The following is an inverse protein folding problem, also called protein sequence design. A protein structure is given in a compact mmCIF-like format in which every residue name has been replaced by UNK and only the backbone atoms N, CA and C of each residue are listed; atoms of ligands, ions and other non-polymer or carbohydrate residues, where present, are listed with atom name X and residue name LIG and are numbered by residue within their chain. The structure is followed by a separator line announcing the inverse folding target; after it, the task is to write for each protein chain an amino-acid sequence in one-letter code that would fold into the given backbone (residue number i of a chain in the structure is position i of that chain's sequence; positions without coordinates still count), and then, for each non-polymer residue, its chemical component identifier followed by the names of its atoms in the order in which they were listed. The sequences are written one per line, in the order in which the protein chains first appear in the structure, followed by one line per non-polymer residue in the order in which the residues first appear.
data_IF_533014386734
#
_entry.id   IF_533014386734
#
_cell.length_a   1.000
_cell.length_b   1.000
_cell.length_c   1.000
_cell.angle_alpha   90.00
_cell.angle_beta   90.00
_cell.angle_gamma   90.00
#
_symmetry.space_group_name_H-M   'P 1'
#
loop_
_entity.id
_entity.type
_entity.pdbx_description
1 polymer ?
#
# COMPACT_ATOMS: atom_id res chain seq x y z
N UNK A 1 16.98 -9.67 -0.23
CA UNK A 1 16.69 -8.72 0.46
C UNK A 1 17.97 -7.84 1.19
N UNK A 2 17.98 -6.63 1.68
CA UNK A 2 18.84 -5.48 2.44
C UNK A 2 18.31 -4.79 3.02
N UNK A 3 18.57 -4.41 4.16
CA UNK A 3 18.42 -3.42 5.00
C UNK A 3 19.33 -2.27 5.46
N UNK A 4 19.58 -1.07 4.87
CA UNK A 4 20.57 -0.58 5.03
C UNK A 4 20.67 0.74 5.68
N UNK A 5 21.16 1.34 6.92
CA UNK A 5 20.58 1.94 7.90
C UNK A 5 22.07 3.31 7.46
N UNK A 6 21.65 4.35 7.06
CA UNK A 6 22.82 5.23 6.72
C UNK A 6 22.92 6.36 7.60
N UNK A 7 23.92 6.43 8.47
CA UNK A 7 23.89 7.92 9.79
C UNK A 7 24.58 8.66 8.62
N UNK A 8 23.63 9.93 8.43
CA UNK A 8 23.76 10.97 7.96
C UNK A 8 22.60 12.07 7.50
N UNK A 9 23.17 13.38 7.04
CA UNK A 9 22.17 14.42 6.75
C UNK A 9 21.50 13.49 5.31
N UNK A 10 20.19 14.07 5.70
CA UNK A 10 19.17 13.30 3.95
C UNK A 10 19.69 13.90 3.19
N UNK A 11 19.96 15.27 2.68
CA UNK A 11 19.93 15.86 1.42
C UNK A 11 21.51 15.33 0.76
N UNK A 12 22.22 14.93 1.66
CA UNK A 12 23.95 14.90 1.04
C UNK A 12 23.74 13.00 1.08
N UNK A 13 23.22 12.01 1.63
CA UNK A 13 23.13 11.02 1.21
C UNK A 13 22.26 10.75 0.17
N UNK A 14 20.63 11.13 -0.19
CA UNK A 14 19.93 10.94 -1.35
C UNK A 14 20.60 11.21 -2.63
N UNK A 15 22.05 12.70 -2.08
CA UNK A 15 22.33 12.93 -4.10
C UNK A 15 23.38 11.83 -4.05
N UNK A 16 23.99 10.85 -3.10
CA UNK A 16 24.75 9.86 -3.91
C UNK A 16 23.98 8.68 -4.27
N UNK A 17 22.64 8.96 -4.25
CA UNK A 17 22.23 7.20 -4.75
C UNK A 17 22.01 7.69 -5.81
N UNK A 18 21.99 6.57 -6.71
CA UNK A 18 21.44 6.69 -8.65
C UNK A 18 20.27 7.18 -8.54
N UNK A 19 19.90 8.00 -9.62
CA UNK A 19 18.55 7.78 -10.28
C UNK A 19 17.53 6.82 -10.33
N UNK A 20 16.54 6.92 -10.11
CA UNK A 20 15.54 6.11 -10.65
C UNK A 20 15.71 4.67 -10.44
N UNK A 21 16.18 4.45 -9.10
CA UNK A 21 16.58 3.30 -8.06
C UNK A 21 15.57 2.82 -6.69
N UNK A 22 14.80 3.82 -6.64
CA UNK A 22 13.61 3.77 -5.63
C UNK A 22 12.03 3.33 -6.06
N UNK A 23 11.55 2.32 -5.40
CA UNK A 23 10.10 1.69 -6.09
C UNK A 23 9.30 2.56 -5.15
N UNK A 24 9.52 2.90 -3.70
CA UNK A 24 8.65 3.56 -2.49
C UNK A 24 9.27 4.57 -1.53
N UNK A 25 9.20 5.48 -1.73
CA UNK A 25 9.55 6.57 -0.96
C UNK A 25 8.16 7.08 0.13
N UNK A 26 8.64 6.34 1.59
CA UNK A 26 8.10 7.05 2.43
C UNK A 26 8.54 8.18 3.32
N UNK A 27 8.46 9.44 3.68
CA UNK A 27 9.14 10.84 4.34
C UNK A 27 8.45 11.42 5.64
N UNK A 28 8.93 10.99 6.69
CA UNK A 28 8.30 12.09 7.60
C UNK A 28 9.43 13.22 7.80
N UNK A 29 9.25 13.90 7.20
CA UNK A 29 9.96 15.48 7.61
C UNK A 29 9.90 15.99 9.12
N UNK A 30 10.82 17.22 9.14
CA UNK A 30 10.92 17.93 10.19
C UNK A 30 9.15 18.65 9.61
N UNK A 31 8.56 18.91 10.79
CA UNK A 31 7.62 19.86 10.46
C UNK A 31 7.48 21.19 11.30
N UNK A 32 8.39 21.96 11.84
CA UNK A 32 8.96 22.76 12.08
C UNK A 32 7.23 23.38 13.13
N UNK A 33 7.87 22.65 14.34
CA UNK A 33 6.82 22.28 15.31
C UNK A 33 6.56 23.70 15.96
N UNK A 34 7.40 24.99 16.07
CA UNK A 34 7.49 26.37 16.59
C UNK A 34 6.97 26.39 17.88
N UNK A 35 7.56 24.89 18.78
CA UNK A 35 7.01 24.62 20.33
C UNK A 35 8.11 25.47 21.22
N UNK A 36 7.67 26.66 21.11
CA UNK A 36 8.25 26.84 22.77
C UNK A 36 8.17 26.44 23.99
N UNK A 37 9.15 26.34 24.89
CA UNK A 37 9.19 26.17 26.46
C UNK A 37 8.81 24.48 26.31
N UNK A 38 8.68 24.53 28.09
CA UNK A 38 7.67 23.06 28.74
C UNK A 38 6.64 23.97 28.60
N UNK A 39 5.62 22.41 28.49
CA UNK A 39 4.10 22.58 28.47
C UNK A 39 3.76 21.54 29.52
N UNK A 40 3.08 22.20 30.02
CA UNK A 40 1.89 21.75 31.53
C UNK A 40 1.16 21.18 31.21
N UNK A 41 0.84 19.65 31.92
CA UNK A 41 -0.24 19.30 31.86
C UNK A 41 -1.10 20.30 33.37
N UNK A 42 -3.06 19.69 32.88
CA UNK A 42 -3.59 20.48 34.43
C UNK A 42 -2.88 19.56 35.37
N UNK A 43 -2.53 18.84 35.16
CA UNK A 43 -2.46 18.33 37.09
C UNK A 43 -0.80 18.68 37.33
N UNK A 44 -0.17 19.81 36.65
CA UNK A 44 1.29 20.67 36.80
C UNK A 44 2.60 19.67 36.81
N UNK A 45 2.28 19.20 36.04
CA UNK A 45 3.37 17.86 35.59
C UNK A 45 4.07 18.60 34.14
N UNK A 46 5.11 18.73 34.24
CA UNK A 46 5.58 18.86 32.75
C UNK A 46 5.66 17.87 31.72
N UNK A 47 5.00 18.33 30.24
CA UNK A 47 5.22 17.52 29.27
C UNK A 47 6.06 17.80 28.20
N UNK A 48 7.53 16.97 28.23
CA UNK A 48 7.97 17.18 27.00
C UNK A 48 7.70 17.42 26.08
N UNK A 49 7.33 18.90 24.96
CA UNK A 49 7.14 18.78 23.86
C UNK A 49 7.92 18.30 22.53
N UNK A 50 8.30 17.90 20.88
CA UNK A 50 8.89 18.07 20.39
C UNK A 50 10.22 19.85 20.79
N UNK A 51 11.27 19.27 21.73
CA UNK A 51 12.03 20.52 21.68
C UNK A 51 13.36 20.01 20.29
N UNK A 52 13.68 18.85 19.58
CA UNK A 52 14.67 18.70 19.27
C UNK A 52 15.28 19.37 17.73
N UNK A 53 16.57 19.72 18.30
CA UNK A 53 17.53 20.51 17.21
C UNK A 53 16.80 20.38 15.54
N UNK A 54 16.70 19.28 15.28
CA UNK A 54 16.53 19.05 13.81
C UNK A 54 15.01 19.39 13.15
N UNK A 55 14.10 20.07 14.05
CA UNK A 55 13.03 20.78 13.92
C UNK A 55 12.94 22.10 13.97
N UNK A 56 13.77 22.89 14.05
CA UNK A 56 14.28 24.29 13.92
C UNK A 56 14.88 24.89 12.68
N UNK A 57 13.72 25.88 12.28
CA UNK A 57 14.11 26.64 11.04
C UNK A 57 13.69 27.89 11.34
N UNK A 58 14.67 28.93 10.96
CA UNK A 58 14.81 30.57 11.23
C UNK A 58 13.41 31.54 10.30
N UNK A 59 13.01 30.68 9.50
CA UNK A 59 11.81 31.38 8.37
C UNK A 59 11.18 30.16 7.73
N UNK A 60 9.89 30.55 7.07
CA UNK A 60 9.04 29.92 6.08
C UNK A 60 9.95 29.59 5.11
N UNK A 61 10.76 30.64 4.79
CA UNK A 61 11.63 30.44 3.43
C UNK A 61 12.74 29.36 3.51
N UNK A 62 13.27 29.48 5.14
CA UNK A 62 14.32 28.40 4.90
C UNK A 62 13.48 27.12 4.70
N UNK A 63 12.48 27.04 5.94
CA UNK A 63 11.56 25.53 5.11
C UNK A 63 11.36 25.05 4.02
N UNK A 64 10.75 26.13 3.31
CA UNK A 64 10.56 25.89 1.83
C UNK A 64 11.44 25.33 1.38
N UNK A 65 13.03 26.29 1.10
CA UNK A 65 13.79 26.03 0.56
C UNK A 65 14.63 24.53 0.96
N UNK A 66 14.81 24.01 2.57
CA UNK A 66 14.77 22.93 2.78
C UNK A 66 14.38 21.51 2.22
N UNK A 67 12.56 22.09 2.26
CA UNK A 67 11.68 21.25 1.73
C UNK A 67 11.55 20.51 0.20
N UNK A 68 11.85 22.07 -0.69
CA UNK A 68 11.94 21.81 -2.13
C UNK A 68 13.52 20.89 -2.36
N UNK A 69 14.25 20.79 -1.56
CA UNK A 69 15.82 20.44 -1.83
C UNK A 69 15.71 18.93 -1.77
N UNK A 70 14.84 18.41 -0.38
CA UNK A 70 14.76 16.97 -0.38
C UNK A 70 13.60 16.19 -1.43
N UNK A 71 12.52 16.84 -1.70
CA UNK A 71 11.65 17.03 -2.80
C UNK A 71 12.25 16.29 -4.00
N UNK A 72 13.52 16.87 -4.58
CA UNK A 72 13.88 17.62 -5.65
C UNK A 72 14.84 15.76 -5.68
N UNK A 73 15.49 16.05 -4.45
CA UNK A 73 15.91 14.56 -4.64
C UNK A 73 15.48 13.40 -4.69
N UNK A 74 14.35 13.26 -4.03
CA UNK A 74 13.21 12.40 -3.48
C UNK A 74 12.90 11.93 -5.52
N UNK A 75 12.73 13.15 -5.83
CA UNK A 75 11.91 13.11 -7.56
C UNK A 75 12.79 12.33 -8.32
N UNK A 76 13.95 12.82 -7.97
CA UNK A 76 15.42 12.37 -9.10
C UNK A 76 15.30 10.24 -8.56
N UNK A 77 15.36 10.16 -7.69
CA UNK A 77 15.50 8.61 -7.18
C UNK A 77 14.60 7.53 -7.15
N UNK A 78 13.84 8.61 -7.13
CA UNK A 78 12.25 7.63 -7.23
C UNK A 78 11.92 6.80 -8.80
N UNK A 79 11.89 5.81 -9.26
CA UNK A 79 11.53 5.10 -10.01
C UNK A 79 10.71 5.86 -11.32
N UNK A 80 10.02 5.91 -12.26
CA UNK A 80 9.17 6.50 -13.23
C UNK A 80 7.69 5.46 -12.89
N UNK A 81 7.74 4.47 -12.42
CA UNK A 81 6.75 4.34 -11.99
C UNK A 81 6.79 3.82 -10.02
N UNK A 82 7.43 4.63 -9.43
CA UNK A 82 7.47 4.43 -8.15
C UNK A 82 6.41 5.67 -7.51
N UNK A 83 6.52 5.45 -6.56
CA UNK A 83 5.10 6.20 -5.51
C UNK A 83 6.25 6.82 -4.58
N UNK A 84 5.66 8.32 -3.62
CA UNK A 84 6.33 8.50 -2.57
C UNK A 84 4.92 9.00 -1.92
N UNK A 85 5.29 8.72 -0.35
CA UNK A 85 4.51 9.32 0.93
C UNK A 85 4.62 9.88 1.55
N UNK A 86 4.13 11.23 1.38
CA UNK A 86 5.08 11.70 2.73
C UNK A 86 3.90 12.25 3.71
N UNK A 87 4.04 12.10 5.08
CA UNK A 87 3.78 12.32 6.53
C UNK A 87 3.99 13.82 6.96
N UNK A 88 2.59 14.75 7.63
CA UNK A 88 2.98 15.99 8.29
C UNK A 88 1.41 16.24 8.61
N UNK A 89 2.28 17.18 9.66
CA UNK A 89 0.77 17.74 10.53
C UNK A 89 0.30 18.79 9.79
N UNK A 90 -0.59 19.79 10.26
CA UNK A 90 -1.36 21.19 9.66
C UNK A 90 0.26 22.45 9.81
N UNK A 91 0.72 22.14 10.22
CA UNK A 91 2.27 22.84 10.17
C UNK A 91 3.06 22.92 9.01
N UNK A 92 2.79 22.14 8.50
CA UNK A 92 4.28 21.83 6.92
C UNK A 92 2.97 20.86 5.98
N UNK A 93 2.16 20.32 6.11
CA UNK A 93 1.55 19.66 5.13
C UNK A 93 1.31 19.92 3.72
N UNK A 94 0.63 21.48 4.29
CA UNK A 94 0.12 22.13 2.78
C UNK A 94 1.28 22.93 1.96
N UNK A 95 2.29 23.45 2.78
CA UNK A 95 3.45 23.70 2.33
C UNK A 95 4.38 22.67 1.34
N UNK A 96 4.36 21.39 2.29
CA UNK A 96 4.70 20.22 1.68
C UNK A 96 4.35 20.01 0.33
N UNK A 97 3.19 19.98 0.12
CA UNK A 97 2.09 19.32 -1.15
C UNK A 97 1.75 20.57 -2.36
N UNK A 98 1.91 21.90 -1.74
CA UNK A 98 2.05 23.24 -2.54
C UNK A 98 3.59 22.65 -3.67
N UNK A 99 4.41 22.49 -2.56
CA UNK A 99 6.02 22.12 -3.30
C UNK A 99 5.94 20.96 -4.39
N UNK A 100 5.65 19.53 -3.86
CA UNK A 100 5.46 19.12 -4.63
C UNK A 100 4.52 19.37 -5.91
N UNK A 101 3.79 19.73 -5.86
CA UNK A 101 2.79 20.49 -7.33
C UNK A 101 3.28 21.06 -8.54
N UNK A 102 4.77 21.96 -7.51
CA UNK A 102 5.43 22.54 -8.15
C UNK A 102 6.37 22.00 -8.72
N UNK A 103 6.87 21.00 -8.28
CA UNK A 103 8.12 19.77 -8.65
C UNK A 103 7.76 19.33 -9.46
N UNK A 104 6.61 19.25 -10.05
CA UNK A 104 5.62 18.20 -11.17
C UNK A 104 5.23 16.88 -10.51
N UNK A 105 5.29 16.54 -9.42
CA UNK A 105 4.31 15.37 -9.26
C UNK A 105 2.85 15.27 -8.85
N UNK A 106 2.41 14.11 -9.66
CA UNK A 106 0.80 13.75 -9.78
C UNK A 106 0.80 13.33 -7.93
N UNK A 107 -0.26 14.30 -7.17
CA UNK A 107 -1.10 13.94 -6.60
C UNK A 107 -2.21 12.46 -6.33
N UNK A 108 -2.09 11.42 -6.14
CA UNK A 108 -2.84 10.80 -6.16
C UNK A 108 -4.61 10.39 -5.40
N UNK A 109 -3.41 10.70 -3.69
CA UNK A 109 -4.92 10.75 -2.92
C UNK A 109 -4.21 11.90 -1.81
N UNK A 110 -4.45 12.39 -1.04
CA UNK A 110 -4.33 12.97 0.30
C UNK A 110 -5.44 11.70 1.02
N UNK A 111 -4.12 11.06 2.57
CA UNK A 111 -5.47 10.49 3.19
C UNK A 111 -4.92 11.03 4.90
N UNK A 112 -6.46 11.35 5.64
CA UNK A 112 -6.45 11.37 6.98
C UNK A 112 -6.20 10.33 8.18
N UNK A 113 -5.08 10.35 8.50
CA UNK A 113 -4.43 9.63 9.72
C UNK A 113 -5.36 10.09 10.92
N UNK A 114 -6.40 9.82 10.96
CA UNK A 114 -7.27 9.89 12.59
C UNK A 114 -6.54 9.10 13.71
N UNK A 115 -6.04 9.45 14.45
CA UNK A 115 -5.12 9.42 15.64
C UNK A 115 -6.99 8.83 16.76
N UNK A 116 -6.49 7.29 17.38
CA UNK A 116 -7.23 6.72 17.77
C UNK A 116 -7.49 7.29 19.53
N UNK A 117 -5.96 7.52 20.11
CA UNK A 117 -5.83 7.98 21.29
C UNK A 117 -5.10 9.24 21.14
N UNK A 118 -5.57 10.59 20.25
CA UNK A 118 -4.41 11.65 20.29
C UNK A 118 -4.40 12.61 21.29
N UNK A 119 -3.48 13.18 21.83
CA UNK A 119 -2.74 13.85 23.13
C UNK A 119 -3.94 14.84 23.27
N UNK A 120 -4.37 15.43 24.72
CA UNK A 120 -5.39 16.44 24.54
C UNK A 120 -4.20 17.83 24.17
N UNK A 121 -5.20 19.32 24.09
CA UNK A 121 -5.11 20.24 23.97
C UNK A 121 -5.06 20.78 25.80
N UNK A 122 -3.72 20.97 26.26
CA UNK A 122 -3.81 20.66 28.06
C UNK A 122 -3.96 22.04 28.19
N UNK A 123 -4.17 23.24 27.40
CA UNK A 123 -4.11 24.55 27.62
C UNK A 123 -5.91 24.77 27.00
N UNK A 124 -6.51 24.30 26.62
CA UNK A 124 -7.71 23.96 26.20
C UNK A 124 -8.12 25.61 25.10
N UNK A 125 -6.82 25.82 24.68
CA UNK A 125 -7.07 26.99 23.60
C UNK A 125 -7.43 26.69 22.44
N UNK A 126 -7.47 25.68 21.96
CA UNK A 126 -8.09 25.32 20.39
C UNK A 126 -8.25 24.09 20.47
N UNK A 127 -8.30 23.20 19.13
CA UNK A 127 -9.05 21.76 19.06
C UNK A 127 -7.55 20.68 19.39
N UNK A 128 -7.55 19.75 19.85
CA UNK A 128 -6.51 18.76 19.71
C UNK A 128 -6.71 18.73 18.38
N UNK A 129 -4.79 18.18 18.24
CA UNK A 129 -4.41 17.52 16.67
C UNK A 129 -4.80 15.99 16.61
N UNK A 130 -6.09 15.45 16.72
CA UNK A 130 -6.48 14.36 16.17
C UNK A 130 -6.64 14.04 14.60
N UNK A 131 -5.22 14.43 14.12
CA UNK A 131 -5.37 13.78 13.09
C UNK A 131 -4.05 14.55 11.89
N UNK A 132 -3.26 13.46 11.47
CA UNK A 132 -1.98 13.71 10.74
C UNK A 132 -2.63 13.82 9.04
N UNK A 133 -1.83 13.99 8.09
CA UNK A 133 -2.26 13.77 6.54
C UNK A 133 -1.27 13.47 6.03
N UNK A 134 -1.70 12.12 4.93
CA UNK A 134 -0.62 11.97 4.19
C UNK A 134 -0.41 12.24 2.82
N UNK A 135 -0.14 12.81 2.21
CA UNK A 135 0.03 12.75 0.51
C UNK A 135 0.83 11.63 0.17
N UNK A 136 -0.48 11.02 -0.86
CA UNK A 136 0.14 9.67 -2.31
C UNK A 136 0.45 11.01 -3.06
N UNK A 137 1.59 10.44 -3.94
CA UNK A 137 2.01 11.24 -5.32
C UNK A 137 2.71 9.59 -5.51
N UNK A 138 2.94 10.18 -7.05
CA UNK A 138 3.83 9.60 -7.92
C UNK A 138 4.65 10.48 -9.20
N UNK A 139 5.24 10.33 -9.69
CA UNK A 139 6.38 11.13 -10.87
C UNK A 139 5.27 11.59 -12.08
N UNK A 140 4.67 11.33 -12.19
CA UNK A 140 3.44 11.74 -13.81
C UNK A 140 1.87 11.47 -13.50
N UNK A 141 0.77 11.59 -14.29
CA UNK A 141 -0.31 10.87 -14.11
C UNK A 141 -0.40 9.82 -15.26
N UNK A 142 1.15 9.40 -16.24
CA UNK A 142 1.10 8.65 -16.79
C UNK A 142 1.64 7.31 -15.86
N UNK A 143 1.90 7.01 -14.85
CA UNK A 143 2.96 6.46 -14.01
C UNK A 143 2.05 4.91 -13.89
N UNK A 144 2.18 4.29 -14.30
CA UNK A 144 1.90 2.66 -13.33
C UNK A 144 2.56 2.13 -12.15
N UNK A 145 1.88 2.69 -10.75
CA UNK A 145 2.65 2.82 -9.64
C UNK A 145 1.69 1.60 -9.08
N UNK A 146 2.12 1.09 -8.42
CA UNK A 146 1.90 -0.24 -7.36
C UNK A 146 0.45 0.22 -6.59
N UNK A 147 -0.43 -0.20 -6.56
CA UNK A 147 -1.66 -0.48 -5.89
C UNK A 147 -2.09 -1.42 -5.87
N UNK A 148 -1.65 -1.97 -4.75
CA UNK A 148 -2.75 -3.66 -4.29
C UNK A 148 -3.83 -3.57 -3.78
N UNK A 149 -4.90 -2.89 -4.74
CA UNK A 149 -6.52 -2.84 -4.53
C UNK A 149 -7.35 -3.88 -3.77
N UNK A 150 -6.67 -5.24 -3.44
CA UNK A 150 -7.15 -6.29 -3.15
C UNK A 150 -7.01 -6.13 -2.06
N UNK A 151 -5.76 -6.08 -1.57
CA UNK A 151 -4.73 -6.53 -0.29
C UNK A 151 -5.07 -4.63 0.72
N UNK A 152 -5.24 -3.68 -0.07
CA UNK A 152 -5.92 -2.93 0.55
C UNK A 152 -7.68 -2.94 0.99
N UNK A 153 -8.32 -3.95 0.39
CA UNK A 153 -9.46 -4.56 1.08
C UNK A 153 -9.61 -5.47 2.30
N UNK A 154 -7.90 -6.54 2.20
CA UNK A 154 -8.18 -7.10 3.14
C UNK A 154 -7.64 -6.04 4.44
N UNK A 155 -7.15 -5.17 4.15
CA UNK A 155 -6.56 -4.10 5.12
C UNK A 155 -7.68 -3.38 5.93
N UNK A 156 -8.80 -3.30 5.56
CA UNK A 156 -9.75 -2.33 5.19
C UNK A 156 -10.46 -2.89 7.04
N UNK A 157 -10.40 -2.33 8.22
CA UNK A 157 -11.03 -2.56 9.41
C UNK A 157 -11.89 -0.94 9.93
N UNK A 158 -11.50 -0.17 8.74
CA UNK A 158 -12.03 0.98 9.62
C UNK A 158 -13.46 1.47 8.99
N UNK A 159 -13.54 0.91 8.33
CA UNK A 159 -15.35 0.72 7.53
C UNK A 159 -16.10 -0.55 7.29
N UNK A 160 -15.54 -1.66 8.00
CA UNK A 160 -16.16 -2.93 8.18
C UNK A 160 -16.30 -3.56 10.15
N UNK A 161 -17.22 -3.90 10.37
CA UNK A 161 -17.42 -4.62 11.27
C UNK A 161 -16.57 -5.49 11.62
N UNK A 162 -16.28 -5.93 12.69
CA UNK A 162 -15.49 -6.92 13.07
C UNK A 162 -16.07 -8.33 12.38
N UNK A 163 -17.76 -8.22 12.96
CA UNK A 163 -18.30 -9.58 12.75
C UNK A 163 -18.31 -9.76 11.15
N UNK A 164 -18.68 -8.97 10.28
CA UNK A 164 -18.68 -8.53 9.01
C UNK A 164 -17.27 -8.87 7.87
N UNK A 165 -16.40 -8.28 8.99
CA UNK A 165 -15.26 -8.64 8.15
C UNK A 165 -15.09 -10.70 8.64
N UNK A 166 -15.20 -11.04 9.50
CA UNK A 166 -15.18 -12.67 9.44
C UNK A 166 -15.84 -13.00 8.75
N UNK A 167 -17.50 -12.60 8.04
CA UNK A 167 -17.96 -13.06 7.25
C UNK A 167 -17.38 -13.01 6.10
N UNK A 168 -16.48 -12.37 5.37
CA UNK A 168 -15.93 -12.17 4.44
C UNK A 168 -15.70 -11.31 3.81
N UNK A 169 -16.82 -10.44 4.12
CA UNK A 169 -17.18 -9.16 3.69
C UNK A 169 -15.80 -7.88 3.13
N UNK A 170 -15.52 -7.38 2.30
CA UNK A 170 -14.70 -6.58 2.04
C UNK A 170 -14.93 -5.52 1.41
N UNK A 171 -14.65 -4.06 2.15
CA UNK A 171 -14.74 -2.91 1.40
C UNK A 171 -13.76 -2.78 0.96
N UNK A 172 -13.76 -1.76 -0.07
CA UNK A 172 -12.68 -0.57 -0.58
C UNK A 172 -12.29 0.28 0.68
N UNK A 173 -10.90 0.45 1.21
CA UNK A 173 -10.06 0.97 2.16
C UNK A 173 -10.33 2.55 1.48
N UNK A 174 -11.20 3.65 2.28
CA UNK A 174 -11.31 4.94 2.33
C UNK A 174 -9.98 5.43 3.05
N UNK A 175 -10.18 7.06 2.33
CA UNK A 175 -8.74 7.89 2.42
C UNK A 175 -8.67 8.07 4.11
N UNK A 176 -9.94 8.00 4.91
CA UNK A 176 -9.60 8.56 6.69
C UNK A 176 -9.33 6.74 7.47
N UNK A 177 -8.06 6.71 7.83
CA UNK A 177 -7.30 5.71 8.87
C UNK A 177 -7.14 5.95 10.08
N UNK A 178 -8.55 5.26 10.39
CA UNK A 178 -8.14 4.96 12.10
C UNK A 178 -7.29 4.06 12.77
N UNK A 179 -6.29 4.63 13.09
CA UNK A 179 -4.84 4.28 13.85
C UNK A 179 -4.65 4.76 15.18
N UNK A 180 -4.29 3.81 16.17
CA UNK A 180 -3.39 4.65 16.99
C UNK A 180 -1.70 5.30 17.33
N UNK A 181 -1.85 6.03 17.85
CA UNK A 181 -0.73 6.48 17.85
C UNK A 181 0.26 5.67 18.93
N UNK A 182 1.51 5.47 17.94
CA UNK A 182 2.63 4.39 18.53
C UNK A 182 2.98 4.63 20.26
N UNK A 183 2.56 3.63 20.76
CA UNK A 183 2.36 3.66 22.34
C UNK A 183 3.21 1.89 23.08
N UNK A 184 3.21 1.98 24.18
CA UNK A 184 3.02 0.34 24.76
C UNK A 184 4.49 -0.19 24.21
N UNK A 185 4.24 -1.50 23.96
CA UNK A 185 5.60 -2.35 23.40
C UNK A 185 6.13 -1.83 22.13
N UNK A 186 5.38 -0.96 21.29
CA UNK A 186 5.91 -0.78 20.12
C UNK A 186 7.05 0.25 20.04
N UNK A 187 6.35 1.10 21.23
CA UNK A 187 7.77 2.45 21.30
C UNK A 187 9.28 1.62 21.89
N UNK A 188 10.25 1.98 20.62
CA UNK A 188 11.47 1.83 20.95
C UNK A 188 11.58 3.17 22.30
N UNK A 189 12.51 2.23 23.21
CA UNK A 189 13.08 2.84 24.61
C UNK A 189 14.47 2.96 24.39
N UNK A 190 14.92 3.74 24.85
CA UNK A 190 16.44 3.57 25.30
C UNK A 190 16.52 2.81 26.77
N UNK A 191 18.45 2.89 27.04
CA UNK A 191 18.64 1.94 28.55
C UNK A 191 18.13 2.15 29.43
N UNK A 192 17.04 3.76 30.01
CA UNK A 192 16.97 4.06 30.98
C UNK A 192 15.19 3.66 31.05
N UNK A 193 15.02 3.12 29.71
CA UNK A 193 13.23 3.00 30.02
C UNK A 193 12.60 3.76 28.96
N UNK A 194 13.46 5.21 28.90
CA UNK A 194 12.60 6.42 28.57
C UNK A 194 12.31 6.38 27.06
N UNK A 195 11.23 7.24 26.44
CA UNK A 195 11.02 6.55 24.74
C UNK A 195 11.73 7.45 23.94
N UNK A 196 12.67 6.80 23.22
CA UNK A 196 13.98 7.10 22.52
C UNK A 196 13.28 8.33 20.97
N UNK A 197 12.28 8.42 21.23
CA UNK A 197 11.77 9.44 20.08
C UNK A 197 10.61 10.25 20.20
N UNK A 198 10.40 11.42 20.05
CA UNK A 198 9.59 12.08 20.70
C UNK A 198 8.07 11.85 19.85
N UNK A 199 8.08 11.33 18.47
CA UNK A 199 7.28 11.17 17.43
C UNK A 199 7.23 10.49 16.58
N UNK A 200 7.58 8.83 17.11
CA UNK A 200 7.70 7.60 16.25
C UNK A 200 6.38 7.84 15.86
N UNK A 201 5.90 6.83 14.45
CA UNK A 201 5.28 6.74 13.67
C UNK A 201 4.71 5.32 13.87
N UNK A 202 3.64 4.22 14.30
CA UNK A 202 2.63 3.93 14.35
C UNK A 202 3.11 2.53 13.26
N UNK A 203 3.44 1.03 14.17
CA UNK A 203 3.96 0.08 12.78
C UNK A 203 2.57 0.40 11.82
N UNK A 204 1.21 -0.03 12.36
CA UNK A 204 -0.06 -0.51 11.61
C UNK A 204 0.15 0.67 10.20
N UNK A 205 0.41 1.87 10.34
CA UNK A 205 0.29 3.01 9.66
C UNK A 205 1.43 2.74 8.12
N UNK A 206 3.02 2.30 8.78
CA UNK A 206 3.52 1.88 7.67
C UNK A 206 3.57 0.79 6.86
N UNK A 207 3.07 -0.63 7.89
CA UNK A 207 2.28 -1.45 7.51
C UNK A 207 1.88 -1.79 6.04
N UNK A 208 0.34 -1.06 6.64
CA UNK A 208 -0.45 -0.70 5.35
C UNK A 208 0.51 0.46 4.52
N UNK A 209 0.87 1.58 4.22
CA UNK A 209 1.17 2.26 3.30
C UNK A 209 2.33 1.38 2.60
N UNK A 210 2.95 0.66 3.20
CA UNK A 210 4.10 -0.36 2.23
C UNK A 210 3.42 -1.86 1.41
N UNK A 211 2.11 -2.31 2.21
CA UNK A 211 1.59 -3.18 1.66
C UNK A 211 0.72 -2.96 0.37
N UNK A 212 0.00 -1.68 0.57
CA UNK A 212 -0.32 -1.12 -0.28
C UNK A 212 -0.08 -0.61 -2.13
N UNK A 213 1.27 -0.22 -1.62
CA UNK A 213 1.83 0.69 -2.49
C UNK A 213 3.21 0.30 -3.18
N UNK A 214 3.39 -1.18 -2.62
CA UNK A 214 4.70 -1.94 -3.07
C UNK A 214 4.54 -3.16 -3.21
N UNK A 215 5.84 -4.33 -3.89
CA UNK A 215 5.99 -5.58 -4.17
C UNK A 215 6.60 -5.92 -3.25
N UNK A 216 7.14 -7.28 -2.95
CA UNK A 216 7.95 -8.23 -2.57
C UNK A 216 8.95 -8.18 -3.35
N UNK A 217 10.75 -7.68 -3.04
CA UNK A 217 11.69 -6.71 -2.99
C UNK A 217 11.90 -5.84 -3.56
N UNK A 218 10.96 -5.23 -3.97
CA UNK A 218 10.36 -3.35 -4.12
C UNK A 218 11.55 -2.90 -3.33
N UNK A 219 12.68 -1.90 -3.17
CA UNK A 219 13.06 -0.83 -2.34
C UNK A 219 12.49 0.18 -2.31
N UNK A 220 11.95 0.23 -0.45
CA UNK A 220 11.43 1.42 0.12
C UNK A 220 12.48 2.45 0.89
N UNK A 221 12.86 3.59 0.24
CA UNK A 221 13.28 4.50 0.83
C UNK A 221 12.83 5.37 2.31
N UNK A 222 13.54 5.56 3.15
CA UNK A 222 13.01 6.56 4.13
C UNK A 222 13.95 7.45 4.18
N UNK A 223 13.95 8.95 3.94
CA UNK A 223 14.93 9.71 3.83
C UNK A 223 14.93 10.28 5.05
N UNK A 224 13.91 10.18 6.11
CA UNK A 224 13.98 10.54 7.30
C UNK A 224 13.68 9.40 9.03
N UNK A 225 14.66 8.62 8.74
CA UNK A 225 14.07 6.95 9.31
C UNK A 225 13.93 7.01 10.63
N UNK A 226 14.39 8.01 11.23
CA UNK A 226 14.21 8.22 12.83
C UNK A 226 14.64 6.44 13.13
N UNK A 227 13.36 6.15 14.26
CA UNK A 227 13.52 4.80 14.76
C UNK A 227 13.42 3.81 14.13
N UNK A 228 13.52 3.85 12.56
CA UNK A 228 13.85 2.68 11.73
C UNK A 228 11.91 1.94 11.34
N UNK A 229 10.78 2.82 12.22
CA UNK A 229 9.95 2.13 11.45
C UNK A 229 9.67 1.57 10.36
N UNK A 230 9.69 2.11 9.28
CA UNK A 230 9.82 1.97 7.73
C UNK A 230 10.25 0.60 7.42
N UNK A 231 11.97 0.32 7.83
CA UNK A 231 13.15 -0.45 7.82
C UNK A 231 12.30 -2.15 8.43
N UNK A 232 11.69 -1.78 9.51
CA UNK A 232 11.15 -2.67 10.35
C UNK A 232 10.15 -3.34 9.32
N UNK A 233 8.95 -2.43 9.11
CA UNK A 233 7.65 -3.04 8.25
C UNK A 233 7.63 -3.28 6.75
N UNK A 234 9.20 -2.71 6.22
CA UNK A 234 9.92 -2.99 4.55
C UNK A 234 9.96 -4.56 5.34
N UNK A 235 10.68 -5.26 6.35
CA UNK A 235 11.52 -6.44 6.53
C UNK A 235 10.39 -7.12 6.82
N UNK A 236 10.10 -7.20 7.29
CA UNK A 236 8.42 -7.94 7.91
C UNK A 236 7.82 -8.36 6.45
N UNK A 237 7.72 -7.63 5.90
CA UNK A 237 6.35 -7.34 4.31
C UNK A 237 7.70 -7.81 3.07
N UNK A 238 8.91 -8.37 3.06
CA UNK A 238 10.21 -8.85 2.25
C UNK A 238 10.05 -7.98 1.66
N UNK A 239 10.33 -6.61 1.80
CA UNK A 239 10.67 -5.02 0.99
C UNK A 239 12.04 -5.01 1.63
N UNK A 240 13.25 -4.66 0.60
CA UNK A 240 14.33 -3.84 1.06
C UNK A 240 14.24 -2.95 1.74
N UNK A 241 15.08 -2.07 2.12
CA UNK A 241 15.00 -0.83 2.90
C UNK A 241 16.28 -0.06 2.50
N UNK A 242 16.07 1.02 2.50
CA UNK A 242 17.07 2.38 2.86
C UNK A 242 16.62 3.30 3.56
N UNK A 243 17.02 3.52 4.76
CA UNK A 243 16.51 4.63 5.55
C UNK A 243 18.29 5.45 5.81
N UNK A 244 17.84 7.10 6.10
CA UNK A 244 18.58 7.72 6.27
C UNK A 244 18.43 8.73 7.64
N UNK A 245 19.38 8.69 8.70
CA UNK A 245 19.33 9.27 9.86
C UNK A 245 20.37 9.83 10.53
N UNK A 246 20.12 11.40 11.16
CA UNK A 246 21.02 11.95 11.18
C UNK A 246 21.76 11.37 12.59
N UNK A 247 20.66 11.19 13.53
CA UNK A 247 21.20 11.14 15.02
C UNK A 247 21.64 9.81 15.00
N UNK A 248 22.95 9.64 15.49
CA UNK A 248 23.46 8.35 15.77
C UNK A 248 23.33 7.12 16.44
N UNK A 249 22.11 7.49 17.60
CA UNK A 249 21.94 6.76 18.49
C UNK A 249 20.42 5.89 17.95
N UNK A 250 19.69 7.23 17.00
CA UNK A 250 18.23 6.45 16.46
C UNK A 250 19.01 5.45 15.61
N UNK A 251 20.13 5.89 14.94
CA UNK A 251 20.41 4.39 13.51
C UNK A 251 20.80 3.12 14.36
N UNK A 252 21.92 3.37 15.49
CA UNK A 252 22.00 2.07 16.07
C UNK A 252 21.12 1.55 17.50
N UNK A 253 19.86 2.20 18.02
CA UNK A 253 18.72 1.37 18.44
C UNK A 253 17.97 0.71 16.83
N UNK A 254 17.23 1.62 16.25
CA UNK A 254 17.00 1.05 14.80
C UNK A 254 17.50 -0.09 14.25
N UNK A 255 18.67 -0.21 14.42
CA UNK A 255 19.43 -1.42 13.70
C UNK A 255 19.01 -2.49 14.40
N UNK A 256 19.19 -2.40 15.73
CA UNK A 256 19.07 -3.78 16.54
C UNK A 256 17.49 -3.77 16.45
N UNK A 257 16.28 -2.96 16.37
CA UNK A 257 14.73 -3.27 16.18
C UNK A 257 14.79 -3.92 14.79
N UNK A 258 15.46 -3.66 13.60
CA UNK A 258 15.23 -3.74 12.07
C UNK A 258 15.96 -5.49 12.57
N UNK A 259 17.05 -5.94 13.28
CA UNK A 259 17.67 -7.14 13.07
C UNK A 259 16.55 -8.40 13.73
N UNK A 260 15.91 -7.87 15.10
CA UNK A 260 14.65 -8.64 15.52
C UNK A 260 13.39 -9.23 14.93
N UNK A 261 13.28 -8.24 13.69
CA UNK A 261 11.79 -8.38 13.01
C UNK A 261 12.49 -9.55 11.70
N UNK A 262 11.90 -10.78 11.82
CA UNK A 262 11.50 -11.70 10.61
C UNK A 262 10.45 -11.25 9.82
N UNK A 263 10.57 -11.73 8.50
CA UNK A 263 9.88 -12.05 7.37
C UNK A 263 8.94 -12.52 7.39
N UNK A 264 7.68 -12.34 7.12
CA UNK A 264 6.68 -13.08 7.42
C UNK A 264 5.47 -13.42 5.99
N UNK A 265 5.72 -14.88 5.56
CA UNK A 265 5.01 -14.90 4.57
C UNK A 265 3.74 -15.62 4.79
N UNK A 266 2.53 -14.04 4.14
CA UNK A 266 1.40 -13.42 4.75
C UNK A 266 1.26 -13.56 3.06
N UNK A 267 -0.30 -13.65 3.08
CA UNK A 267 -0.80 -13.51 1.30
C UNK A 267 -0.73 -12.03 1.54
N UNK A 268 -1.06 -10.95 2.69
CA UNK A 268 -0.51 -9.80 2.52
C UNK A 268 0.83 -9.27 2.25
N UNK A 269 1.76 -9.95 2.71
CA UNK A 269 3.61 -9.09 2.37
C UNK A 269 3.78 -9.77 0.53
N UNK A 270 2.93 -11.11 0.67
CA UNK A 270 3.11 -11.56 -1.33
C UNK A 270 2.12 -10.77 -1.64
N UNK A 271 1.65 -9.93 -1.92
CA UNK A 271 -0.15 -9.37 -2.84
C UNK A 271 -0.42 -10.38 -3.43
N UNK A 272 -0.80 -11.25 -2.75
CA UNK A 272 -1.56 -12.57 -3.46
C UNK A 272 -2.71 -12.52 -3.95
N UNK A 273 -3.42 -11.64 -3.46
CA UNK A 273 -5.03 -10.87 -3.43
C UNK A 273 -5.30 -10.14 -4.76
N UNK A 274 -4.07 -9.78 -5.40
CA UNK A 274 -3.97 -8.74 -6.18
C UNK A 274 -3.28 -9.19 -7.42
N UNK A 275 -2.38 -10.81 -7.42
CA UNK A 275 -1.89 -11.67 -8.57
C UNK A 275 -3.00 -11.44 -9.44
N UNK A 276 -2.46 -11.77 -11.10
CA UNK A 276 -3.28 -11.95 -11.75
C UNK A 276 -3.44 -13.77 -11.70
N UNK A 277 -4.58 -13.96 -11.86
CA UNK A 277 -4.85 -15.67 -11.76
C UNK A 277 -4.14 -16.13 -13.05
N UNK A 278 -3.48 -17.78 -13.45
CA UNK A 278 -2.76 -18.21 -13.99
C UNK A 278 -3.57 -17.92 -15.56
N UNK A 279 -3.06 -17.83 -16.12
CA UNK A 279 -3.83 -17.93 -17.92
C UNK A 279 -3.94 -19.33 -18.08
N UNK A 280 -5.47 -19.77 -17.73
CA UNK A 280 -5.42 -21.14 -18.91
C UNK A 280 -6.49 -21.06 -19.82
N UNK A 281 -6.36 -21.78 -20.58
CA UNK A 281 -6.74 -22.60 -22.03
C UNK A 281 -7.86 -23.08 -21.84
N UNK A 282 -9.06 -23.22 -22.92
CA UNK A 282 -9.75 -24.16 -22.62
C UNK A 282 -8.91 -25.67 -23.36
N UNK A 283 -8.12 -25.53 -23.94
CA UNK A 283 -7.58 -26.79 -24.69
C UNK A 283 -6.35 -27.75 -23.50
N UNK A 284 -6.17 -26.73 -23.06
CA UNK A 284 -5.35 -26.91 -21.77
C UNK A 284 -6.06 -27.36 -20.61
N UNK A 285 -7.45 -27.19 -20.64
CA UNK A 285 -8.04 -27.81 -19.62
C UNK A 285 -9.26 -29.52 -20.35
N UNK A 286 -9.45 -29.42 -21.39
CA UNK A 286 -9.50 -30.23 -22.37
C UNK A 286 -8.50 -31.44 -21.85
N UNK A 287 -7.03 -31.24 -22.53
CA UNK A 287 -5.65 -32.11 -22.32
C UNK A 287 -5.89 -32.44 -20.63
N UNK A 288 -5.79 -31.91 -19.96
CA UNK A 288 -6.13 -31.73 -18.27
C UNK A 288 -7.16 -32.96 -17.83
N UNK A 289 -8.65 -32.94 -18.97
CA UNK A 289 -9.86 -33.79 -18.25
C UNK A 289 -10.78 -33.36 -17.81
N UNK A 290 -10.92 -31.80 -17.23
CA UNK A 290 -11.85 -31.31 -16.97
C UNK A 290 -12.86 -30.74 -17.85
N UNK A 291 -12.95 -30.57 -19.22
CA UNK A 291 -13.91 -30.76 -20.48
C UNK A 291 -13.31 -32.06 -21.26
N UNK A 292 -14.51 -32.34 -22.18
CA UNK A 292 -14.67 -33.11 -22.82
C UNK A 292 -15.11 -32.91 -24.39
N UNK A 293 -14.27 -33.27 -25.83
CA UNK A 293 -14.59 -32.82 -26.82
C UNK A 293 -15.95 -33.07 -27.25
N UNK A 294 -17.12 -32.28 -27.53
CA UNK A 294 -18.20 -32.76 -27.95
C UNK A 294 -19.05 -32.15 -26.87
N UNK A 295 -18.56 -31.33 -25.89
CA UNK A 295 -19.13 -31.51 -24.62
C UNK A 295 -20.15 -29.88 -24.74
N UNK A 296 -21.58 -29.97 -24.21
CA UNK A 296 -22.40 -29.68 -25.05
C UNK A 296 -22.79 -28.22 -23.57
N UNK A 297 -22.60 -26.80 -24.37
CA UNK A 297 -22.18 -25.66 -23.39
C UNK A 297 -23.95 -25.64 -23.48
N UNK A 298 -24.35 -25.00 -22.26
CA UNK A 298 -25.81 -24.22 -21.25
C UNK A 298 -25.84 -22.93 -21.34
N UNK A 299 -26.52 -22.01 -21.31
CA UNK A 299 -27.06 -20.82 -20.62
C UNK A 299 -27.59 -21.78 -19.16
N UNK A 300 -27.21 -20.47 -17.90
CA UNK A 300 -27.68 -20.60 -16.78
C UNK A 300 -29.55 -21.36 -16.20
N UNK A 301 -30.12 -20.94 -17.98
CA UNK A 301 -31.95 -21.11 -17.70
C UNK A 301 -31.72 -22.92 -17.90
N UNK A 302 -30.71 -23.52 -18.14
CA UNK A 302 -30.68 -24.95 -18.43
C UNK A 302 -30.46 -25.05 -20.44
N UNK A 303 -30.57 -24.43 -20.66
CA UNK A 303 -31.18 -24.08 -22.23
C UNK A 303 -29.47 -25.02 -23.36
N UNK A 304 -29.26 -25.79 -23.93
CA UNK A 304 -28.59 -25.86 -24.43
C UNK A 304 -28.07 -25.05 -25.81
N UNK A 305 -26.95 -24.49 -26.02
CA UNK A 305 -26.46 -23.55 -27.19
C UNK A 305 -25.21 -23.87 -28.29
N UNK A 306 -24.28 -24.50 -27.70
CA UNK A 306 -23.24 -24.70 -28.17
C UNK A 306 -22.60 -26.29 -28.19
N UNK A 307 -21.52 -26.63 -28.40
CA UNK A 307 -20.66 -27.81 -28.16
C UNK A 307 -19.57 -27.76 -28.51
N UNK A 308 -18.40 -27.61 -27.29
CA UNK A 308 -17.11 -27.43 -27.43
C UNK A 308 -16.49 -28.28 -28.82
N UNK A 309 -15.26 -27.39 -29.22
CA UNK A 309 -14.25 -27.85 -30.00
C UNK A 309 -13.42 -28.55 -29.40
N UNK A 310 -12.76 -29.43 -30.26
CA UNK A 310 -11.29 -29.62 -29.84
C UNK A 310 -9.80 -28.72 -29.67
N UNK A 311 -10.15 -27.39 -30.15
CA UNK A 311 -9.35 -26.14 -30.71
C UNK A 311 -9.65 -25.13 -29.30
N UNK A 312 -10.89 -25.77 -28.39
CA UNK A 312 -11.29 -24.97 -27.31
C UNK A 312 -12.46 -24.02 -27.65
N UNK A 313 -12.72 -23.82 -29.22
CA UNK A 313 -13.92 -22.69 -29.31
C UNK A 313 -15.46 -23.59 -29.71
N UNK A 314 -16.24 -23.08 -29.69
CA UNK A 314 -17.63 -23.52 -30.01
C UNK A 314 -18.08 -23.84 -30.92
N UNK A 315 -19.05 -25.02 -31.74
CA UNK A 315 -19.28 -24.92 -32.53
C UNK A 315 -21.32 -24.47 -32.10
N UNK A 316 -21.66 -23.38 -33.04
CA UNK A 316 -22.78 -22.52 -32.85
C UNK A 316 -23.42 -22.33 -34.11
N UNK A 317 -24.71 -22.76 -34.03
CA UNK A 317 -25.06 -22.59 -35.34
C UNK A 317 -24.84 -22.72 -36.97
N UNK A 318 -23.34 -24.01 -36.40
CA UNK A 318 -22.73 -24.96 -38.08
C UNK A 318 -21.24 -24.40 -38.03
N UNK A 319 -21.47 -23.00 -37.37
CA UNK A 319 -19.73 -22.24 -37.25
C UNK A 319 -18.90 -22.81 -35.86
N UNK A 320 -17.56 -22.30 -36.49
CA UNK A 320 -17.01 -22.63 -34.74
C UNK A 320 -16.59 -21.13 -34.62
N UNK A 321 -16.71 -20.69 -32.96
CA UNK A 321 -16.80 -19.62 -32.90
C UNK A 321 -16.16 -19.02 -31.31
N UNK A 322 -15.35 -18.45 -30.87
CA UNK A 322 -14.45 -18.31 -29.38
C UNK A 322 -15.48 -17.97 -28.87
N UNK A 323 -15.10 -18.75 -27.23
CA UNK A 323 -16.44 -18.97 -26.60
C UNK A 323 -16.94 -17.58 -26.16
N UNK A 324 -15.99 -16.56 -26.13
CA UNK A 324 -16.60 -15.06 -25.89
C UNK A 324 -17.43 -14.31 -26.80
N UNK A 325 -16.87 -14.26 -28.24
CA UNK A 325 -18.24 -14.08 -29.02
C UNK A 325 -19.00 -15.01 -28.90
N UNK A 326 -18.91 -16.30 -28.78
CA UNK A 326 -19.64 -17.06 -29.12
C UNK A 326 -21.17 -16.88 -28.03
N UNK A 327 -20.85 -16.28 -26.78
CA UNK A 327 -21.52 -15.94 -25.89
C UNK A 327 -22.19 -14.66 -26.31
N UNK A 328 -21.46 -13.81 -26.56
CA UNK A 328 -22.74 -12.35 -27.03
C UNK A 328 -23.31 -12.08 -28.52
N UNK A 329 -22.77 -13.35 -28.97
CA UNK A 329 -23.68 -13.72 -30.46
C UNK A 329 -24.88 -14.62 -29.97
N UNK A 330 -24.90 -15.34 -29.04
CA UNK A 330 -25.93 -16.51 -28.85
C UNK A 330 -26.78 -15.55 -27.37
N UNK A 331 -26.43 -14.74 -26.77
CA UNK A 331 -27.28 -13.61 -26.12
C UNK A 331 -27.66 -12.56 -26.50
N UNK A 332 -27.78 -12.10 -28.46
CA UNK A 332 -28.05 -11.26 -28.83
C UNK A 332 -27.87 -9.35 -28.58
N UNK A 333 -26.49 -9.46 -28.07
CA UNK A 333 -25.90 -8.39 -27.38
C UNK A 333 -25.11 -7.46 -28.49
N UNK A 334 -25.29 -5.99 -28.35
CA UNK A 334 -24.85 -4.94 -28.77
C UNK A 334 -22.76 -5.06 -28.57
N UNK A 335 -22.43 -6.03 -27.88
CA UNK A 335 -21.01 -6.21 -27.54
C UNK A 335 -20.50 -7.28 -28.66
N UNK A 336 -19.14 -7.28 -29.00
CA UNK A 336 -18.64 -8.26 -29.89
C UNK A 336 -18.16 -9.04 -29.02
N UNK A 337 -17.94 -9.28 -27.77
CA UNK A 337 -17.57 -10.34 -26.97
C UNK A 337 -18.32 -10.13 -25.57
N UNK A 338 -18.64 -11.18 -24.83
CA UNK A 338 -18.37 -11.04 -23.57
C UNK A 338 -17.90 -11.98 -22.50
N UNK A 339 -17.45 -11.78 -21.13
CA UNK A 339 -16.52 -12.99 -20.36
C UNK A 339 -17.47 -14.33 -20.61
N UNK A 340 -17.39 -15.26 -21.56
CA UNK A 340 -18.11 -16.69 -21.64
C UNK A 340 -17.43 -17.30 -20.67
N UNK A 341 -16.67 -17.07 -19.76
CA UNK A 341 -16.29 -17.89 -18.71
C UNK A 341 -17.60 -17.39 -17.49
N UNK A 342 -18.69 -16.42 -17.61
CA UNK A 342 -19.56 -15.85 -16.34
C UNK A 342 -20.58 -16.28 -17.19
N UNK A 343 -20.33 -16.88 -18.68
CA UNK A 343 -22.13 -17.21 -19.34
C UNK A 343 -22.49 -18.29 -19.37
N UNK A 344 -21.01 -19.46 -19.52
CA UNK A 344 -21.68 -20.76 -20.34
C UNK A 344 -21.43 -21.77 -18.76
N UNK A 345 -21.84 -22.53 -18.60
CA UNK A 345 -22.45 -23.86 -18.10
C UNK A 345 -22.16 -25.24 -18.89
N UNK A 346 -21.89 -26.32 -18.25
CA UNK A 346 -21.84 -27.81 -18.42
C UNK A 346 -22.70 -28.08 -17.72
N UNK A 347 -22.81 -29.95 -17.89
CA UNK A 347 -23.58 -30.60 -16.82
C UNK A 347 -22.54 -31.60 -16.11
N UNK A 348 -22.85 -31.51 -15.18
CA UNK A 348 -22.15 -32.67 -13.96
C UNK A 348 -22.96 -33.39 -13.03
N UNK A 349 -23.10 -34.48 -13.12
CA UNK A 349 -24.15 -35.20 -12.39
C UNK A 349 -25.79 -35.10 -12.83
N UNK A 350 -26.08 -34.31 -13.70
CA UNK A 350 -27.76 -34.00 -13.93
C UNK A 350 -27.41 -32.24 -13.70
N UNK A 351 -26.46 -31.82 -12.79
CA UNK A 351 -26.50 -30.14 -12.30
C UNK A 351 -25.45 -28.94 -13.33
N UNK A 352 -25.90 -28.15 -13.49
CA UNK A 352 -25.45 -27.21 -13.91
C UNK A 352 -24.36 -26.37 -13.35
N UNK A 353 -23.04 -26.96 -14.30
CA UNK A 353 -21.60 -26.37 -13.39
C UNK A 353 -21.08 -24.92 -13.90
N UNK A 354 -20.74 -23.74 -13.65
CA UNK A 354 -20.14 -23.03 -14.21
C UNK A 354 -18.90 -22.94 -15.03
N UNK A 355 -18.56 -23.41 -16.04
CA UNK A 355 -17.13 -23.26 -16.68
C UNK A 355 -16.14 -22.08 -16.08
N UNK A 356 -16.13 -20.84 -15.34
CA UNK A 356 -15.65 -20.37 -14.61
C UNK A 356 -15.25 -21.13 -12.85
N UNK A 357 -15.98 -22.04 -12.23
CA UNK A 357 -15.68 -22.80 -11.34
C UNK A 357 -15.03 -24.19 -11.53
N UNK A 358 -15.07 -24.36 -12.58
CA UNK A 358 -14.31 -25.70 -13.01
C UNK A 358 -12.84 -25.16 -13.46
N UNK A 359 -12.84 -23.99 -14.35
CA UNK A 359 -11.34 -23.31 -14.67
C UNK A 359 -10.76 -22.94 -12.87
N UNK A 360 -11.56 -22.53 -12.50
CA UNK A 360 -10.31 -21.90 -11.02
C UNK A 360 -10.64 -23.33 -10.02
N UNK A 361 -11.06 -24.53 -10.15
CA UNK A 361 -10.51 -25.60 -9.65
C UNK A 361 -9.38 -26.20 -10.50
N UNK A 362 -9.45 -26.10 -11.68
CA UNK A 362 -8.28 -26.15 -12.69
C UNK A 362 -7.04 -25.27 -12.02
N UNK A 363 -7.34 -24.32 -11.74
CA UNK A 363 -5.75 -23.27 -11.72
C UNK A 363 -5.32 -23.62 -10.24
N UNK A 364 -6.08 -24.50 -9.12
CA UNK A 364 -5.46 -24.85 -8.26
C UNK A 364 -4.73 -25.80 -8.12
N UNK A 365 -5.13 -26.45 -9.57
CA UNK A 365 -3.76 -27.78 -9.44
C UNK A 365 -2.64 -27.66 -10.46
N UNK A 366 -2.75 -26.78 -11.18
CA UNK A 366 -0.82 -26.10 -11.63
C UNK A 366 -0.44 -24.87 -10.74
#
# INVERSE_FOLDING_TARGET
MYHKIINGETLNEVQKMPAKSIDLIFADPPYWMRTEGVLKRVEGTDYKGCADGWDQFNSLEEYEEFTRKWLTECYRVLKPNGAIWVIGGMQCIYTIGAIMQQLGYWIINDVVWHKKNPTPNFMGTRLNNSHETLIWATKSKKAKYTFNYKTAKELNTDTVEENDFKKGIRKQLGSVWKIAVCQGTERVKDENGEKLHSTQKPEELLYRVIAISSKKEDVVLDPFGGTMTTAAMAKKLGRSSIMIEMDKKYCEYGQKRVDDIEYEDTPIANAVFDQKPKKVTMTEMITAGYFYVGEPFFFRNGQEVATLLEDGRLLYNGEAIDMHSCAATAREVKAKRLNGFDIWFVKRNNELVSIADIRENYRQTI
#
